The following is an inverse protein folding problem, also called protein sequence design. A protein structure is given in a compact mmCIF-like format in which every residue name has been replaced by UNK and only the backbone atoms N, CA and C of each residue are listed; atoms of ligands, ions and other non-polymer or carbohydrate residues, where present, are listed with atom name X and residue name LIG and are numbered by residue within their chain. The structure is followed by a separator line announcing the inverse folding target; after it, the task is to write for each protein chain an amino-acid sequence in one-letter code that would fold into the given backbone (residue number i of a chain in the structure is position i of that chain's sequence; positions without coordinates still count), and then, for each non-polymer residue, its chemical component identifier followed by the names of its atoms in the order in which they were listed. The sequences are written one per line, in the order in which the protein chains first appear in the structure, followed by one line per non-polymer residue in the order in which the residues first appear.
data_IF_904108980692
#
_entry.id   IF_904108980692
#
_cell.length_a   1.000
_cell.length_b   1.000
_cell.length_c   1.000
_cell.angle_alpha   90.00
_cell.angle_beta   90.00
_cell.angle_gamma   90.00
#
_symmetry.space_group_name_H-M   'P 1'
#
loop_
_entity.id
_entity.type
_entity.pdbx_description
1 polymer ?
#
# COMPACT_ATOMS: atom_id res chain seq x y z
N UNK A 1 16.43 -7.20 15.52
CA UNK A 1 16.07 -7.08 14.27
C UNK A 1 14.82 -5.82 14.53
N UNK A 2 15.47 -4.74 14.15
CA UNK A 2 14.30 -3.68 14.31
C UNK A 2 13.71 -3.28 13.31
N UNK A 3 12.77 -3.81 12.99
CA UNK A 3 12.01 -2.84 11.85
C UNK A 3 11.61 -1.46 11.58
N UNK A 4 11.94 -1.06 10.71
CA UNK A 4 12.51 0.79 10.13
C UNK A 4 10.62 0.75 10.49
N UNK A 5 10.14 1.90 11.39
CA UNK A 5 8.85 2.79 11.07
C UNK A 5 8.49 2.97 9.70
N UNK A 6 7.26 2.21 9.01
CA UNK A 6 6.80 2.72 7.74
C UNK A 6 6.82 3.98 7.79
N UNK A 7 7.80 4.96 7.01
CA UNK A 7 7.53 6.23 6.86
C UNK A 7 6.15 6.55 6.52
N UNK A 8 4.86 7.11 6.77
CA UNK A 8 3.91 7.22 6.14
C UNK A 8 3.50 8.61 5.08
N UNK A 9 5.29 8.54 4.47
CA UNK A 9 5.33 9.75 3.45
C UNK A 9 4.76 9.25 1.89
N UNK A 10 5.14 7.70 1.64
CA UNK A 10 4.27 7.54 0.44
C UNK A 10 2.88 7.33 0.33
N UNK A 11 2.24 8.19 -0.17
CA UNK A 11 0.74 7.85 -0.64
C UNK A 11 -0.37 6.85 -0.79
N UNK A 12 0.65 5.77 -1.00
CA UNK A 12 0.47 4.39 -1.06
C UNK A 12 -0.79 3.87 -0.03
N UNK A 13 -1.84 3.46 -0.53
CA UNK A 13 -2.66 2.98 0.55
C UNK A 13 -2.24 1.75 1.52
N UNK A 14 -2.00 1.56 2.68
CA UNK A 14 -1.78 0.48 3.71
C UNK A 14 -3.21 0.28 4.28
N UNK A 15 -3.62 -0.75 3.99
CA UNK A 15 -5.30 -0.95 5.07
C UNK A 15 -4.95 -1.29 6.64
N UNK A 16 -3.71 -1.90 6.26
CA UNK A 16 -3.11 -1.86 7.88
C UNK A 16 -3.31 -1.22 8.93
N UNK A 17 -2.60 -0.13 8.09
CA UNK A 17 -2.59 1.31 8.65
C UNK A 17 -3.60 1.72 9.05
N UNK A 18 -4.10 2.02 8.17
CA UNK A 18 -5.28 2.68 7.94
C UNK A 18 -6.43 2.63 8.90
N UNK A 19 -6.97 1.07 9.17
CA UNK A 19 -7.88 -0.24 9.88
C UNK A 19 -7.38 -0.15 11.47
N UNK A 20 -6.25 0.65 11.55
CA UNK A 20 -5.26 0.54 13.15
C UNK A 20 -5.61 -0.92 13.41
N UNK A 21 -4.81 -1.66 12.52
CA UNK A 21 -4.60 -3.37 13.04
C UNK A 21 -2.98 -3.44 13.45
N UNK A 22 -3.08 -3.65 14.08
CA UNK A 22 -1.89 -3.13 15.12
C UNK A 22 -0.79 -4.67 14.65
N UNK A 23 0.23 -4.11 14.50
CA UNK A 23 1.54 -5.18 13.70
C UNK A 23 1.64 -6.60 14.25
N UNK A 24 1.18 -7.06 13.66
CA UNK A 24 1.91 -8.76 13.94
C UNK A 24 2.74 -9.04 14.77
N UNK A 25 4.14 -8.62 14.13
CA UNK A 25 5.41 -8.62 13.99
C UNK A 25 6.29 -8.50 15.14
N UNK A 26 5.38 -8.43 16.50
CA UNK A 26 6.14 -8.72 18.26
C UNK A 26 4.97 -9.05 18.59
N UNK A 27 4.03 -9.23 19.10
CA UNK A 27 2.98 -9.54 19.86
C UNK A 27 1.72 -10.96 19.59
N UNK A 28 1.82 -10.64 17.87
CA UNK A 28 0.87 -11.83 17.72
C UNK A 28 -0.20 -11.33 17.11
N UNK A 29 -1.33 -11.67 16.33
CA UNK A 29 -2.35 -11.22 16.03
C UNK A 29 -3.65 -11.18 17.32
N UNK A 30 -3.96 -10.04 17.74
CA UNK A 30 -4.72 -9.54 18.29
C UNK A 30 -6.26 -9.07 18.27
N UNK A 31 -7.42 -8.93 19.03
CA UNK A 31 -8.63 -9.15 18.51
C UNK A 31 -8.95 -7.57 18.69
N UNK A 32 -9.52 -7.04 17.35
CA UNK A 32 -10.07 -5.30 16.94
C UNK A 32 -11.06 -5.39 17.81
N UNK A 33 -11.61 -5.85 18.66
CA UNK A 33 -13.20 -5.63 19.31
C UNK A 33 -12.79 -5.00 20.13
N UNK A 34 -13.46 -4.19 21.01
CA UNK A 34 -13.27 -3.03 22.05
C UNK A 34 -14.09 -4.04 23.76
N UNK A 35 -13.54 -3.66 24.38
CA UNK A 35 -14.37 -4.12 25.51
C UNK A 35 -14.96 -3.37 26.10
N UNK A 36 -16.02 -3.38 26.62
CA UNK A 36 -17.39 -3.01 26.64
C UNK A 36 -17.03 -1.80 27.91
N UNK A 37 -16.59 -3.41 28.89
CA UNK A 37 -16.12 -2.33 31.09
C UNK A 37 -15.56 -1.52 30.80
N UNK A 38 -14.39 -1.70 29.49
CA UNK A 38 -13.32 -0.51 29.70
C UNK A 38 -13.26 0.42 28.81
N UNK A 39 -13.58 0.39 27.60
CA UNK A 39 -13.53 0.65 26.47
C UNK A 39 -11.71 0.66 25.72
N UNK A 40 -11.38 -0.33 25.91
CA UNK A 40 -9.83 -0.64 25.49
C UNK A 40 -10.02 -1.71 24.42
N UNK A 41 -9.08 -1.65 23.78
CA UNK A 41 -9.10 -2.79 22.78
C UNK A 41 -8.38 -4.05 23.49
N UNK A 42 -9.33 -5.30 23.11
CA UNK A 42 -9.38 -6.40 23.17
C UNK A 42 -7.93 -7.24 23.09
N UNK A 43 -7.15 -7.50 24.04
CA UNK A 43 -5.86 -7.99 23.93
C UNK A 43 -6.29 -9.76 23.63
N UNK A 44 -7.15 -10.41 23.52
CA UNK A 44 -6.92 -11.63 23.32
C UNK A 44 -6.66 -12.32 21.70
N UNK A 45 -5.48 -13.14 21.99
CA UNK A 45 -5.03 -14.05 20.79
C UNK A 45 -5.87 -14.42 19.65
N UNK A 46 -6.03 -14.17 18.10
CA UNK A 46 -6.76 -14.36 17.42
C UNK A 46 -6.05 -15.74 16.61
N UNK A 47 -6.84 -17.02 16.61
CA UNK A 47 -6.58 -18.23 16.55
C UNK A 47 -5.80 -18.48 14.66
N UNK A 48 -4.60 -19.32 14.66
CA UNK A 48 -4.24 -19.36 13.55
C UNK A 48 -4.99 -19.44 12.00
N UNK A 49 -5.69 -20.21 12.20
CA UNK A 49 -6.37 -20.19 10.92
C UNK A 49 -7.42 -18.83 10.13
N UNK A 50 -8.28 -17.90 11.42
CA UNK A 50 -8.30 -16.66 11.28
C UNK A 50 -7.06 -16.02 11.11
N UNK A 51 -5.84 -15.87 11.48
CA UNK A 51 -4.95 -14.99 10.80
C UNK A 51 -4.53 -14.94 9.20
N UNK A 52 -4.71 -16.93 8.87
CA UNK A 52 -4.52 -16.69 7.67
C UNK A 52 -5.56 -16.17 6.57
N UNK A 53 -6.96 -15.85 7.22
CA UNK A 53 -8.34 -15.61 6.30
C UNK A 53 -7.85 -14.12 6.89
N UNK A 54 -7.51 -13.67 7.71
CA UNK A 54 -6.90 -12.17 7.71
C UNK A 54 -6.24 -11.29 6.99
N UNK A 55 -4.97 -12.44 6.95
CA UNK A 55 -4.00 -12.18 6.08
C UNK A 55 -4.57 -11.78 4.54
N UNK A 56 -4.95 -13.16 3.95
CA UNK A 56 -5.18 -13.29 2.75
C UNK A 56 -6.37 -11.68 2.21
N UNK A 57 -7.21 -11.81 3.37
CA UNK A 57 -8.13 -10.08 2.89
C UNK A 57 -7.86 -9.22 3.06
N UNK A 58 -6.15 -9.10 4.21
CA UNK A 58 -5.59 -7.61 4.05
C UNK A 58 -5.15 -7.48 2.88
N UNK A 59 -4.34 -8.32 2.62
CA UNK A 59 -3.86 -8.31 1.05
C UNK A 59 -4.60 -7.98 -0.30
N UNK A 60 -6.30 -8.90 -0.42
CA UNK A 60 -7.00 -8.16 -1.19
C UNK A 60 -7.01 -6.85 -0.88
N UNK A 61 -7.38 -6.44 0.04
CA UNK A 61 -7.59 -4.84 0.33
C UNK A 61 -6.74 -3.83 -0.17
N UNK A 62 -5.38 -4.42 0.06
CA UNK A 62 -4.10 -3.76 -0.21
C UNK A 62 -4.05 -3.78 -1.58
N UNK A 63 -4.71 -4.08 -2.86
CA UNK A 63 -4.58 -4.28 -3.80
C UNK A 63 -5.70 -3.30 -4.39
N UNK A 64 -6.91 -2.91 -3.53
CA UNK A 64 -8.24 -2.64 -4.22
C UNK A 64 -8.24 -1.16 -3.93
N UNK A 65 -8.62 -0.33 -4.15
CA UNK A 65 -9.12 1.25 -4.05
C UNK A 65 -9.58 1.57 -2.56
N UNK A 66 -9.26 2.34 -2.23
CA UNK A 66 -9.89 2.47 -0.24
C UNK A 66 -11.17 3.47 -1.13
N UNK A 67 -11.57 4.10 -1.95
CA UNK A 67 -13.02 4.54 -2.43
C UNK A 67 -14.22 3.91 -2.49
N UNK A 68 -13.61 2.54 -3.32
CA UNK A 68 -14.58 1.32 -3.48
C UNK A 68 -15.12 0.49 -2.13
N UNK A 69 -14.20 0.44 -1.12
CA UNK A 69 -14.69 0.27 0.19
C UNK A 69 -15.72 0.84 0.93
N UNK A 70 -16.00 2.16 0.60
CA UNK A 70 -16.86 3.71 1.15
C UNK A 70 -18.48 3.16 0.53
N UNK A 71 -18.13 2.75 -0.65
CA UNK A 71 -19.05 2.66 -1.75
C UNK A 71 -19.97 1.14 -1.08
N UNK A 72 -19.05 0.05 -1.50
CA UNK A 72 -19.37 -1.51 -0.92
C UNK A 72 -18.74 -2.34 0.39
N UNK A 73 -19.06 -1.63 1.53
CA UNK A 73 -18.35 -2.44 2.61
C UNK A 73 -18.48 -3.95 3.03
N UNK A 74 -18.86 -4.56 1.97
CA UNK A 74 -18.85 -6.10 1.94
C UNK A 74 -17.61 -6.20 2.00
N UNK A 75 -16.85 -6.33 1.28
CA UNK A 75 -15.32 -6.91 1.83
C UNK A 75 -14.45 -6.82 3.13
N UNK A 76 -14.73 -5.72 3.52
CA UNK A 76 -14.47 -5.38 4.96
C UNK A 76 -15.32 -6.63 6.21
N UNK A 77 -16.62 -7.25 5.92
CA UNK A 77 -17.20 -8.32 6.72
C UNK A 77 -16.53 -8.72 7.48
N UNK A 78 -15.92 -9.97 6.30
CA UNK A 78 -15.25 -11.25 6.80
C UNK A 78 -13.83 -11.18 6.79
N UNK A 79 -13.04 -9.76 6.89
CA UNK A 79 -12.18 -9.41 7.62
C UNK A 79 -12.29 -8.80 8.76
N UNK A 80 -13.01 -8.34 9.53
CA UNK A 80 -13.58 -8.36 10.76
C UNK A 80 -14.15 -9.06 11.87
N UNK A 81 -15.16 -10.45 11.14
CA UNK A 81 -15.14 -11.56 11.31
C UNK A 81 -13.96 -12.56 11.75
N UNK A 82 -12.86 -12.49 11.07
CA UNK A 82 -11.84 -13.33 11.46
C UNK A 82 -10.58 -12.52 12.26
N UNK A 83 -11.16 -11.18 12.59
CA UNK A 83 -9.85 -10.39 13.64
C UNK A 83 -10.80 -10.43 14.61
N UNK A 84 -12.06 -10.78 15.02
CA UNK A 84 -12.77 -10.60 15.99
C UNK A 84 -12.99 -12.09 17.22
N UNK A 85 -12.34 -11.65 18.48
CA UNK A 85 -12.24 -13.24 18.92
C UNK A 85 -13.66 -13.67 19.35
N UNK A 86 -14.24 -14.74 19.78
CA UNK A 86 -15.43 -15.02 20.23
C UNK A 86 -16.40 -14.35 20.87
N UNK A 87 -15.72 -13.99 22.05
CA UNK A 87 -16.17 -12.77 22.45
C UNK A 87 -16.52 -11.55 22.38
N UNK A 88 -16.57 -10.98 20.98
CA UNK A 88 -16.82 -9.88 20.33
C UNK A 88 -16.84 -10.28 19.16
N UNK A 89 -17.64 -10.98 18.62
CA UNK A 89 -17.46 -11.84 17.16
C UNK A 89 -19.59 -10.46 17.09
N UNK A 90 -20.11 -10.43 18.17
CA UNK A 90 -21.16 -9.41 17.74
C UNK A 90 -20.86 -7.82 17.15
N UNK A 91 -19.47 -7.35 17.14
CA UNK A 91 -18.62 -6.20 17.00
C UNK A 91 -18.88 -6.24 15.74
N UNK A 92 -18.39 -7.00 14.46
CA UNK A 92 -18.11 -6.55 13.54
C UNK A 92 -19.23 -5.72 12.61
N UNK A 93 -20.54 -5.17 12.73
CA UNK A 93 -20.66 -3.94 12.14
C UNK A 93 -20.22 -3.01 13.01
N UNK A 94 -20.01 -2.58 14.14
CA UNK A 94 -19.53 -1.68 14.67
C UNK A 94 -17.88 -1.66 13.84
N UNK A 95 -17.30 -2.35 14.29
CA UNK A 95 -16.05 -2.73 13.61
C UNK A 95 -15.62 -1.95 12.12
N UNK A 96 -16.80 -2.54 11.47
CA UNK A 96 -16.72 -1.83 9.76
C UNK A 96 -17.05 -0.40 9.56
N UNK A 97 -18.27 0.07 10.58
CA UNK A 97 -18.33 1.19 10.49
C UNK A 97 -17.19 1.98 10.97
N UNK A 98 -16.31 1.49 11.98
CA UNK A 98 -15.34 2.51 12.56
C UNK A 98 -13.82 2.57 11.16
N UNK A 99 -13.66 1.24 10.86
CA UNK A 99 -13.10 1.38 9.45
C UNK A 99 -13.51 2.34 8.40
N UNK A 100 -14.43 2.27 8.01
CA UNK A 100 -15.25 3.41 6.99
C UNK A 100 -15.09 4.72 7.28
N UNK A 101 -15.23 5.00 8.58
CA UNK A 101 -14.47 6.05 9.15
C UNK A 101 -13.29 6.58 8.95
N UNK A 102 -12.59 5.63 9.17
CA UNK A 102 -10.83 5.53 9.01
C UNK A 102 -10.68 5.83 7.22
N UNK A 103 -10.95 5.22 6.68
CA UNK A 103 -11.04 5.34 5.02
C UNK A 103 -11.94 6.96 4.87
N UNK A 104 -12.54 7.64 5.01
CA UNK A 104 -13.19 8.89 5.16
C UNK A 104 -12.11 9.83 5.41
N UNK A 105 -11.72 9.78 6.34
CA UNK A 105 -10.36 10.67 7.50
C UNK A 105 -9.57 10.47 6.27
N UNK A 106 -8.57 9.26 5.66
CA UNK A 106 -7.49 9.50 4.86
C UNK A 106 -7.52 9.65 3.69
N UNK A 107 -8.52 9.15 3.02
CA UNK A 107 -9.25 9.81 1.42
C UNK A 107 -9.10 11.45 1.83
N UNK A 108 -9.89 11.68 2.82
CA UNK A 108 -9.83 13.21 3.09
C UNK A 108 -8.73 13.88 2.57
N UNK A 109 -7.79 13.28 3.56
CA UNK A 109 -6.67 13.56 3.53
C UNK A 109 -5.34 13.75 2.34
N UNK A 110 -5.50 12.61 1.70
CA UNK A 110 -5.09 12.85 0.57
C UNK A 110 -5.90 13.50 -0.43
N UNK A 111 -6.60 13.98 -1.05
CA UNK A 111 -7.52 15.07 -1.71
C UNK A 111 -6.93 16.54 -0.64
N UNK A 112 -6.48 17.14 0.15
CA UNK A 112 -5.73 18.20 0.81
C UNK A 112 -4.43 18.41 0.58
N UNK A 113 -3.70 17.36 0.43
CA UNK A 113 -2.26 16.95 -0.22
C UNK A 113 -1.84 16.96 -1.61
N UNK A 114 -2.74 17.24 -2.79
CA UNK A 114 -2.76 17.41 -4.03
C UNK A 114 -2.42 18.73 -4.21
N UNK A 115 -1.05 19.25 -4.67
CA UNK A 115 -0.87 20.10 -4.72
C UNK A 115 -1.41 21.52 -5.89
N UNK A 116 -2.46 20.37 -6.14
CA UNK A 116 -3.46 21.97 -6.95
C UNK A 116 -4.60 22.41 -6.27
N UNK A 117 -5.07 21.94 -5.18
CA UNK A 117 -6.28 22.87 -4.46
C UNK A 117 -5.47 24.19 -3.99
N UNK A 118 -4.35 24.11 -3.28
CA UNK A 118 -3.57 25.11 -2.10
C UNK A 118 -3.28 26.25 -2.92
N UNK A 119 -2.67 25.63 -4.05
CA UNK A 119 -2.38 26.61 -5.47
C UNK A 119 -3.12 27.51 -5.72
N UNK A 120 -4.79 27.15 -5.97
CA UNK A 120 -5.74 27.63 -7.24
C UNK A 120 -6.16 28.80 -6.12
N UNK A 121 -6.18 28.15 -4.37
CA UNK A 121 -6.73 29.38 -3.40
C UNK A 121 -5.78 30.40 -3.29
N UNK A 122 -4.21 29.95 -2.99
CA UNK A 122 -3.64 30.85 -3.37
C UNK A 122 -3.22 32.36 -4.06
N UNK A 123 -3.59 31.75 -5.14
CA UNK A 123 -4.01 31.91 -6.55
C UNK A 123 -5.33 33.46 -6.16
N UNK A 124 -6.35 32.45 -5.84
CA UNK A 124 -7.32 33.22 -5.84
C UNK A 124 -7.26 34.24 -4.78
N UNK A 125 -6.75 34.07 -3.50
CA UNK A 125 -6.10 35.05 -2.44
C UNK A 125 -5.12 36.36 -2.88
N UNK A 126 -4.31 35.33 -4.20
CA UNK A 126 -3.49 36.68 -4.63
C UNK A 126 -4.45 37.83 -5.78
N UNK A 127 -5.23 37.33 -6.36
CA UNK A 127 -6.01 38.03 -6.73
C UNK A 127 -7.02 39.16 -6.69
N UNK A 128 -7.67 38.39 -5.57
CA UNK A 128 -8.15 39.62 -4.27
C UNK A 128 -7.50 40.64 -4.00
N UNK A 129 -6.22 40.51 -3.27
CA UNK A 129 -5.08 41.78 -2.92
C UNK A 129 -4.90 42.41 -4.00
N UNK A 130 -4.79 41.47 -5.19
CA UNK A 130 -3.94 42.75 -6.68
C UNK A 130 -4.70 43.40 -7.02
N UNK A 131 -6.47 42.95 -6.81
CA UNK A 131 -7.71 44.09 -6.85
C UNK A 131 -7.66 45.21 -6.02
N UNK A 132 -7.16 44.38 -4.48
CA UNK A 132 -7.15 45.61 -3.32
C UNK A 132 -5.63 46.47 -3.80
N UNK A 133 -4.89 46.00 -4.59
CA UNK A 133 -3.64 47.37 -4.54
C UNK A 133 -4.05 48.38 -5.90
N UNK A 134 -4.60 47.06 -6.93
CA UNK A 134 -5.09 48.32 -8.18
C UNK A 134 -5.92 49.53 -7.76
N UNK A 135 -7.23 49.48 -7.22
CA UNK A 135 -7.82 50.49 -6.16
C UNK A 135 -6.82 51.55 -5.57
N UNK A 136 -5.73 51.23 -4.89
CA UNK A 136 -5.12 52.16 -4.29
C UNK A 136 -3.40 52.63 -4.81
N UNK A 137 -3.60 52.66 -6.03
CA UNK A 137 -2.92 53.13 -7.17
C UNK A 137 -3.10 54.07 -8.19
N UNK A 138 -4.60 54.65 -7.86
CA UNK A 138 -5.14 55.43 -9.25
C UNK A 138 -5.25 57.07 -8.60
N UNK A 139 -4.59 56.78 -6.64
CA UNK A 139 -4.61 58.11 -5.80
C UNK A 139 -3.42 58.64 -6.00
N UNK A 140 -2.21 58.83 -6.62
CA UNK A 140 -0.81 58.52 -6.57
C UNK A 140 -0.02 58.48 -8.07
N UNK A 141 -0.67 59.65 -9.13
CA UNK A 141 0.42 60.19 -9.58
C UNK A 141 0.51 61.40 -9.83
N UNK A 142 1.63 61.95 -9.06
CA UNK A 142 2.17 63.33 -8.75
C UNK A 142 2.87 63.60 -10.72
N UNK A 143 2.51 64.88 -10.90
CA UNK A 143 3.30 65.50 -11.84
C UNK A 143 4.68 65.69 -11.89
N UNK A 144 5.12 65.70 -12.73
CA UNK A 144 7.03 66.05 -11.94
C UNK A 144 6.53 67.78 -12.55
N UNK A 145 7.49 68.35 -12.06
CA UNK A 145 8.37 69.17 -12.99
C UNK A 145 9.90 69.21 -12.42
N UNK A 146 10.63 69.32 -13.85
CA UNK A 146 11.94 69.72 -13.89
C UNK A 146 12.09 71.05 -12.91
N UNK A 147 13.82 70.58 -12.00
CA UNK A 147 14.98 71.63 -12.39
C UNK A 147 15.90 71.64 -11.17
N UNK A 148 17.13 71.17 -11.29
CA UNK A 148 18.14 71.85 -10.88
C UNK A 148 18.78 72.45 -9.45
N UNK A 149 19.68 71.29 -9.17
CA UNK A 149 20.57 72.07 -8.48
C UNK A 149 20.56 73.56 -7.10
N UNK A 150 21.06 72.79 -5.86
CA UNK A 150 22.37 73.39 -5.46
C UNK A 150 22.01 72.12 -3.54
N UNK A 151 23.40 72.35 -3.03
CA UNK A 151 24.09 72.38 -1.92
C UNK A 151 23.15 72.63 -0.91
N UNK A 152 23.40 72.09 0.12
CA UNK A 152 23.77 72.81 1.70
C UNK A 152 23.36 71.54 2.73
N UNK A 153 24.37 71.47 4.18
CA UNK A 153 24.62 70.18 4.99
C UNK A 153 23.22 70.41 5.82
N UNK A 154 23.47 68.93 6.87
CA UNK A 154 23.26 68.57 8.02
C UNK A 154 22.78 67.69 8.73
N UNK A 155 22.95 67.14 10.13
CA UNK A 155 24.03 66.55 10.27
C UNK A 155 23.73 65.07 10.54
N UNK A 156 25.21 64.38 11.27
CA UNK A 156 24.96 63.47 12.14
C UNK A 156 23.91 62.66 12.98
N UNK A 157 23.67 61.29 12.35
CA UNK A 157 23.77 60.57 13.38
C UNK A 157 24.29 59.45 13.36
N UNK A 158 25.56 59.25 14.57
CA UNK A 158 26.29 58.05 14.67
C UNK A 158 25.58 56.82 15.25
N UNK A 159 25.44 55.72 14.39
CA UNK A 159 25.83 54.39 14.56
C UNK A 159 27.21 54.22 13.95
N UNK A 160 27.90 53.95 14.42
CA UNK A 160 29.14 53.23 14.35
C UNK A 160 28.91 52.03 14.39
N UNK A 161 28.04 51.14 13.28
CA UNK A 161 28.59 49.65 12.97
C UNK A 161 30.27 49.32 12.30
N UNK A 162 31.29 49.98 13.39
CA UNK A 162 32.80 49.53 13.17
C UNK A 162 32.51 47.93 12.84
N UNK A 163 32.54 47.11 11.86
CA UNK A 163 32.87 46.36 11.37
C UNK A 163 34.12 46.08 11.96
N UNK A 164 34.55 45.69 13.45
CA UNK A 164 35.83 44.96 13.29
C UNK A 164 36.27 43.75 12.92
N UNK A 165 37.28 44.72 12.03
CA UNK A 165 38.00 43.86 10.92
C UNK A 165 39.52 43.38 12.07
N UNK A 166 39.61 42.43 12.48
CA UNK A 166 40.80 41.95 13.24
C UNK A 166 41.59 41.90 12.23
N UNK A 167 42.92 42.99 12.30
CA UNK A 167 43.97 42.99 11.98
C UNK A 167 44.83 41.66 11.76
N UNK A 168 44.56 41.03 11.12
CA UNK A 168 45.42 39.33 11.31
C UNK A 168 47.00 39.97 11.21
N UNK A 169 48.01 39.37 11.65
CA UNK A 169 49.36 39.90 11.86
C UNK A 169 49.50 38.88 10.51
N UNK A 170 50.58 38.91 9.30
CA UNK A 170 50.98 38.06 8.43
C UNK A 170 50.82 36.52 8.83
N UNK A 171 51.69 36.43 10.05
CA UNK A 171 51.44 35.20 10.18
C UNK A 171 50.40 34.11 10.92
N UNK A 172 49.61 34.72 11.71
CA UNK A 172 48.02 34.52 11.72
C UNK A 172 47.45 34.57 9.81
N UNK A 173 47.28 35.09 9.35
CA UNK A 173 47.07 34.43 7.80
C UNK A 173 47.98 33.61 7.59
N UNK A 174 49.25 33.49 7.63
CA UNK A 174 49.81 32.38 6.64
C UNK A 174 49.18 30.46 7.38
N UNK A 175 49.34 30.94 8.73
CA UNK A 175 48.44 29.84 9.27
C UNK A 175 47.12 29.40 9.38
N UNK A 176 46.61 30.48 9.04
CA UNK A 176 45.23 30.34 8.72
C UNK A 176 44.75 29.91 7.31
N UNK A 177 45.85 30.25 6.14
CA UNK A 177 45.90 29.56 4.90
C UNK A 177 46.23 28.29 4.98
N UNK A 178 47.52 27.87 5.58
CA UNK A 178 47.78 26.60 5.83
C UNK A 178 46.95 25.27 6.79
N UNK A 179 45.64 26.15 7.60
CA UNK A 179 44.74 25.31 8.40
C UNK A 179 43.97 24.88 7.14
N UNK A 180 43.30 26.00 5.97
CA UNK A 180 43.04 26.02 5.46
C UNK A 180 42.91 24.72 4.14
N UNK A 181 44.26 25.00 3.31
CA UNK A 181 44.99 23.79 2.95
C UNK A 181 44.28 22.56 3.34
N UNK A 182 45.20 22.45 4.52
CA UNK A 182 44.95 20.54 5.32
C UNK A 182 43.29 20.64 5.26
N UNK A 183 42.30 21.36 5.61
CA UNK A 183 40.80 21.66 5.78
C UNK A 183 40.10 20.65 4.21
N UNK A 184 40.86 21.31 3.37
CA UNK A 184 40.64 21.12 1.77
C UNK A 184 40.90 20.38 1.60
N UNK A 185 42.38 19.37 1.93
CA UNK A 185 42.66 18.13 1.61
C UNK A 185 41.80 17.47 1.81
N UNK A 186 41.64 17.21 3.21
CA UNK A 186 40.70 15.53 4.10
C UNK A 186 39.57 15.94 3.63
N UNK A 187 39.21 17.11 2.94
CA UNK A 187 37.66 17.47 2.84
C UNK A 187 37.44 16.70 1.05
N UNK A 188 38.48 17.02 0.47
CA UNK A 188 38.54 16.22 -1.27
C UNK A 188 38.97 14.84 -0.60
N UNK A 189 39.25 14.30 0.53
CA UNK A 189 39.83 12.87 0.59
C UNK A 189 38.56 12.23 0.85
N UNK A 190 37.79 12.81 1.72
CA UNK A 190 35.95 12.59 2.78
C UNK A 190 34.86 12.63 1.17
N UNK A 191 35.48 13.19 0.10
CA UNK A 191 34.46 12.93 -1.19
C UNK A 191 34.91 12.15 -2.08
N UNK A 192 36.15 11.56 -1.86
CA UNK A 192 36.46 10.69 -2.43
C UNK A 192 36.21 9.15 -2.08
N UNK A 193 36.13 9.25 -0.76
CA UNK A 193 35.39 8.17 -0.16
C UNK A 193 34.04 7.94 -0.29
N UNK A 194 33.46 9.01 -0.38
CA UNK A 194 31.59 8.78 -0.20
C UNK A 194 31.58 8.60 -2.07
N UNK A 195 32.14 9.55 -3.16
CA UNK A 195 31.85 8.27 -4.64
C UNK A 195 32.36 7.13 -4.20
N UNK A 196 33.40 6.43 -4.02
CA UNK A 196 34.08 5.04 -4.21
C UNK A 196 32.43 4.01 -2.92
N UNK A 197 32.03 4.72 -2.23
CA UNK A 197 30.99 4.09 -1.44
C UNK A 197 29.86 4.08 -2.35
N UNK A 198 29.59 5.06 -3.09
CA UNK A 198 28.31 5.54 -3.22
C UNK A 198 28.15 4.37 -4.84
N UNK A 199 29.56 4.25 -5.59
CA UNK A 199 29.73 3.32 -6.82
C UNK A 199 29.46 1.71 -6.16
N UNK A 200 30.37 1.43 -5.19
CA UNK A 200 29.64 0.24 -4.74
C UNK A 200 28.65 -0.12 -4.40
N UNK A 201 27.89 0.89 -3.54
CA UNK A 201 26.09 0.34 -3.40
C UNK A 201 25.60 0.38 -4.65
N UNK A 202 25.94 1.48 -5.69
CA UNK A 202 24.86 1.35 -7.03
C UNK A 202 25.58 -0.51 -7.68
N UNK A 203 26.49 -0.47 -7.55
CA UNK A 203 26.83 -1.96 -7.78
C UNK A 203 26.28 -3.33 -7.29
N UNK A 204 26.05 -3.10 -6.24
CA UNK A 204 25.57 -3.89 -5.39
C UNK A 204 23.67 -3.66 -5.63
N UNK A 205 23.21 -2.64 -5.92
CA UNK A 205 22.04 -2.58 -6.37
C UNK A 205 21.12 -3.20 -7.74
N UNK A 206 22.90 -2.90 -8.54
CA UNK A 206 22.73 -3.16 -10.13
C UNK A 206 22.21 -5.35 -9.81
N UNK A 207 23.49 -5.23 -9.20
CA UNK A 207 23.38 -7.16 -8.89
C UNK A 207 22.07 -7.75 -8.15
N UNK A 208 21.81 -7.40 -7.39
CA UNK A 208 20.01 -7.53 -6.42
C UNK A 208 18.80 -7.05 -7.76
N UNK A 209 18.76 -6.25 -8.50
CA UNK A 209 17.80 -6.25 -9.69
C UNK A 209 18.32 -6.91 -10.72
N UNK A 210 19.21 -7.38 -11.28
CA UNK A 210 19.84 -8.38 -12.16
C UNK A 210 19.60 -10.21 -11.59
N UNK A 211 19.34 -10.04 -10.29
CA UNK A 211 19.25 -11.38 -9.57
C UNK A 211 17.04 -11.05 -9.34
N UNK A 212 16.77 -9.87 -9.01
CA UNK A 212 15.41 -10.20 -8.87
C UNK A 212 14.65 -10.19 -10.67
N UNK A 213 15.40 -10.03 -11.94
CA UNK A 213 14.98 -10.20 -12.98
C UNK A 213 14.68 -11.36 -13.25
N UNK A 214 16.28 -12.10 -13.05
CA UNK A 214 16.26 -13.79 -13.06
C UNK A 214 14.64 -14.56 -12.16
N UNK A 215 15.00 -14.23 -11.30
CA UNK A 215 13.70 -14.82 -10.69
C UNK A 215 12.35 -14.94 -11.25
N UNK A 216 12.15 -13.52 -11.28
CA UNK A 216 10.96 -13.04 -12.10
C UNK A 216 10.63 -13.79 -13.39
N UNK A 217 11.55 -13.89 -14.38
CA UNK A 217 11.59 -15.00 -15.48
C UNK A 217 11.48 -16.28 -15.18
N UNK A 218 12.19 -17.03 -14.07
CA UNK A 218 12.03 -18.56 -13.46
C UNK A 218 10.23 -18.21 -12.73
N UNK A 219 9.67 -17.58 -12.46
CA UNK A 219 8.70 -17.38 -11.93
C UNK A 219 7.44 -17.85 -13.05
N UNK A 220 7.57 -16.58 -14.48
CA UNK A 220 6.89 -16.65 -15.79
C UNK A 220 7.16 -18.09 -16.00
N UNK A 221 8.02 -18.95 -16.60
CA UNK A 221 8.48 -20.02 -16.53
C UNK A 221 7.23 -21.07 -15.79
N UNK A 222 7.78 -21.16 -14.46
CA UNK A 222 7.01 -21.94 -13.91
C UNK A 222 5.60 -21.39 -13.85
N UNK A 223 4.82 -20.32 -14.05
CA UNK A 223 3.55 -20.49 -14.33
C UNK A 223 2.81 -21.09 -15.39
N UNK A 224 4.22 -20.77 -16.80
CA UNK A 224 3.24 -21.35 -18.03
C UNK A 224 3.26 -23.19 -17.90
N UNK A 225 4.20 -23.60 -17.22
CA UNK A 225 4.55 -25.00 -16.92
C UNK A 225 2.91 -25.76 -15.49
N UNK A 226 2.77 -24.91 -14.73
CA UNK A 226 1.67 -24.75 -14.26
C UNK A 226 0.25 -24.96 -15.10
N UNK A 227 0.36 -23.97 -15.66
CA UNK A 227 -1.16 -23.92 -16.60
C UNK A 227 -1.12 -25.43 -17.75
N UNK A 228 -0.11 -25.50 -18.31
CA UNK A 228 -0.18 -26.48 -18.95
C UNK A 228 -0.30 -27.54 -18.07
N UNK A 229 0.36 -27.73 -17.02
CA UNK A 229 -0.36 -29.06 -16.09
C UNK A 229 -1.46 -29.39 -15.62
N UNK A 230 -2.43 -27.96 -15.68
CA UNK A 230 -3.65 -27.66 -15.12
C UNK A 230 -4.89 -28.55 -16.45
N UNK A 231 -3.82 -27.75 -17.51
CA UNK A 231 -5.17 -28.20 -18.87
C UNK A 231 -4.98 -29.43 -19.52
N UNK A 232 -3.98 -30.25 -19.04
CA UNK A 232 -3.35 -31.80 -19.05
C UNK A 232 -4.47 -32.15 -17.96
N UNK A 233 -4.42 -32.09 -17.06
CA UNK A 233 -5.35 -32.28 -16.01
C UNK A 233 -6.83 -32.63 -16.09
N UNK A 234 -7.27 -31.23 -16.32
CA UNK A 234 -8.85 -31.18 -17.13
C UNK A 234 -9.20 -32.22 -18.36
N UNK A 235 -8.38 -31.88 -19.39
CA UNK A 235 -8.29 -33.04 -20.24
C UNK A 235 -8.29 -34.15 -19.82
N UNK A 236 -7.48 -34.94 -18.88
CA UNK A 236 -8.12 -36.71 -18.05
C UNK A 236 -8.77 -36.88 -17.34
N UNK A 237 -9.39 -35.44 -16.88
CA UNK A 237 -10.36 -35.80 -16.19
C UNK A 237 -11.94 -35.54 -16.87
N UNK A 238 -11.63 -34.84 -17.77
CA UNK A 238 -12.99 -35.18 -18.90
C UNK A 238 -12.62 -36.58 -19.62
N UNK A 239 -11.93 -37.17 -20.28
CA UNK A 239 -11.96 -37.98 -20.33
C UNK A 239 -12.17 -39.43 -19.72
N UNK A 240 -12.15 -39.01 -18.01
CA UNK A 240 -12.37 -40.02 -17.31
C UNK A 240 -14.02 -40.03 -16.76
N UNK A 241 -14.40 -39.05 -17.09
CA UNK A 241 -15.49 -38.72 -16.60
C UNK A 241 -16.80 -39.14 -17.92
N UNK A 242 -16.33 -39.16 -18.94
CA UNK A 242 -16.96 -39.74 -20.20
C UNK A 242 -16.89 -41.01 -20.04
N UNK A 243 -15.67 -42.13 -19.58
CA UNK A 243 -15.51 -43.69 -19.48
C UNK A 243 -16.99 -43.89 -18.10
N UNK A 244 -17.20 -42.89 -16.95
CA UNK A 244 -18.20 -43.08 -16.10
C UNK A 244 -19.19 -43.32 -16.37
N UNK A 245 -19.40 -41.86 -17.62
CA UNK A 245 -20.94 -41.92 -18.43
C UNK A 245 -21.31 -43.32 -19.26
N UNK A 246 -20.08 -43.63 -19.72
CA UNK A 246 -20.38 -44.83 -20.59
C UNK A 246 -20.70 -45.75 -20.05
N UNK A 247 -19.63 -46.75 -18.82
CA UNK A 247 -19.96 -47.34 -17.55
C UNK A 247 -21.44 -47.77 -16.99
N UNK A 248 -22.15 -46.44 -17.29
CA UNK A 248 -22.97 -45.93 -15.97
C UNK A 248 -24.40 -46.52 -17.01
N UNK A 249 -23.90 -45.95 -18.09
CA UNK A 249 -25.56 -46.69 -19.51
C UNK A 249 -25.17 -47.84 -19.69
N UNK A 250 -23.98 -48.56 -19.69
CA UNK A 250 -23.86 -50.06 -20.09
C UNK A 250 -24.38 -51.17 -18.64
N UNK A 251 -24.32 -50.34 -17.56
CA UNK A 251 -24.85 -50.98 -16.39
C UNK A 251 -26.00 -50.65 -16.56
N UNK A 252 -26.77 -49.84 -16.71
CA UNK A 252 -28.61 -49.56 -17.06
C UNK A 252 -28.99 -50.90 -18.23
N UNK A 253 -27.67 -50.69 -19.10
CA UNK A 253 -28.13 -52.12 -20.50
C UNK A 253 -28.33 -53.04 -19.50
N UNK A 254 -27.54 -53.61 -18.64
CA UNK A 254 -27.19 -54.69 -17.89
C UNK A 254 -28.24 -55.39 -16.81
N UNK A 255 -28.85 -54.60 -16.44
CA UNK A 255 -29.98 -54.34 -15.47
C UNK A 255 -31.11 -54.71 -16.61
N UNK A 256 -31.64 -54.23 -17.47
CA UNK A 256 -32.24 -53.94 -18.31
C UNK A 256 -32.69 -55.77 -18.99
N UNK A 257 -31.29 -56.13 -18.81
CA UNK A 257 -31.33 -57.35 -19.61
C UNK A 257 -31.95 -58.42 -18.56
N UNK A 258 -31.43 -58.22 -16.84
CA UNK A 258 -31.32 -59.02 -16.21
C UNK A 258 -33.08 -59.25 -15.82
N UNK A 259 -33.66 -58.00 -15.81
CA UNK A 259 -34.73 -57.94 -15.51
C UNK A 259 -35.85 -58.85 -16.83
N UNK A 260 -35.54 -58.92 -17.89
CA UNK A 260 -35.96 -59.36 -18.88
C UNK A 260 -35.53 -61.20 -18.58
N UNK A 261 -34.21 -61.44 -18.29
CA UNK A 261 -34.04 -62.98 -17.95
C UNK A 261 -34.88 -63.33 -16.94
N UNK A 262 -35.40 -62.52 -15.70
CA UNK A 262 -36.25 -63.46 -14.41
C UNK A 262 -37.31 -62.98 -15.15
N UNK A 263 -38.16 -62.14 -15.77
CA UNK A 263 -39.43 -62.90 -16.52
C UNK A 263 -39.57 -63.97 -17.64
N UNK A 264 -38.52 -64.06 -18.28
CA UNK A 264 -38.09 -65.39 -19.33
C UNK A 264 -38.29 -66.60 -18.05
N UNK A 265 -37.47 -66.66 -17.07
CA UNK A 265 -37.66 -67.43 -15.94
C UNK A 265 -38.88 -67.81 -15.51
N UNK A 266 -39.24 -66.16 -15.14
CA UNK A 266 -40.75 -66.64 -14.45
C UNK A 266 -41.84 -67.35 -15.38
N UNK A 267 -41.87 -67.09 -16.96
CA UNK A 267 -42.44 -67.68 -17.60
C UNK A 267 -42.45 -69.00 -17.71
N UNK A 268 -41.30 -69.51 -17.84
CA UNK A 268 -40.31 -71.09 -17.61
C UNK A 268 -41.34 -71.46 -16.96
N UNK A 269 -40.87 -71.21 -15.43
CA UNK A 269 -41.08 -71.81 -13.92
C UNK A 269 -43.28 -71.96 -14.19
N UNK A 270 -43.78 -70.81 -14.66
CA UNK A 270 -45.37 -71.17 -14.76
C UNK A 270 -46.04 -72.32 -15.63
N UNK A 271 -44.69 -72.70 -16.69
CA UNK A 271 -45.09 -73.36 -17.79
C UNK A 271 -44.76 -74.92 -17.23
N UNK A 272 -43.97 -74.99 -16.17
CA UNK A 272 -43.37 -76.44 -16.01
C UNK A 272 -44.54 -76.52 -15.13
N UNK A 273 -44.93 -76.06 -13.94
CA UNK A 273 -46.03 -76.06 -12.96
C UNK A 273 -47.14 -76.35 -13.67
N UNK A 274 -47.87 -76.22 -14.59
CA UNK A 274 -48.95 -76.94 -15.70
C UNK A 274 -48.56 -78.09 -16.42
N UNK A 275 -47.34 -77.99 -16.86
CA UNK A 275 -47.34 -79.12 -17.74
C UNK A 275 -47.11 -80.55 -16.62
N UNK A 276 -47.16 -80.44 -15.30
CA UNK A 276 -46.90 -81.34 -13.85
C UNK A 276 -48.15 -82.01 -13.07
N UNK A 277 -49.10 -81.58 -13.88
CA UNK A 277 -50.84 -82.39 -13.68
C UNK A 277 -51.41 -83.44 -14.42
#
# INVERSE_FOLDING_TARGET
MILKESNPQSGQWDARLVLDILNPGTQGWTCVGTAVSTGRRCRGAIGEVRRSSASTSLQYLSRGQPSALLDDPDPLKPLAASLLCHRHGNQVAKTVAAWQEGIKKWTASQEDTKPGRAMLDRQSSRIRSSSAHLAHVDLYTPRLPRTRTNLVSAPRSSVETRACVSSLTMDELIAEVQRLKIANAKLEEDLLAERKEKEQREAKLAKVQAKAEHLVKDLEFAEEDYDKAQDSFEAEMGDRNQQIEELASDNERLDRLNKKLERDNDLLRMRLSQSGH
#
